data_IF_267323889174
#
_entry.id   IF_267323889174
#
_cell.length_a   1.000
_cell.length_b   1.000
_cell.length_c   1.000
_cell.angle_alpha   90.00
_cell.angle_beta   90.00
_cell.angle_gamma   90.00
#
_symmetry.space_group_name_H-M   'P 1'
#
loop_
_entity.id
_entity.type
_entity.pdbx_description
1 polymer ?
#
# COMPACT_ATOMS: atom_id res chain seq x y z
N UNK A 1 -51.54 40.15 -34.25
CA UNK A 1 -49.76 40.27 -33.84
C UNK A 1 -50.10 39.24 -32.86
N UNK A 2 -48.73 38.10 -33.75
CA UNK A 2 -48.15 36.99 -32.79
C UNK A 2 -46.41 37.97 -32.70
N UNK A 3 -46.74 37.70 -31.04
CA UNK A 3 -44.59 38.23 -30.52
C UNK A 3 -44.18 36.63 -30.25
N UNK A 4 -43.09 36.75 -31.81
CA UNK A 4 -42.33 35.36 -31.27
C UNK A 4 -41.54 35.54 -30.18
N UNK A 5 -41.28 35.19 -29.32
CA UNK A 5 -40.20 35.48 -28.14
C UNK A 5 -38.81 34.07 -28.75
N UNK A 6 -37.78 34.06 -29.24
CA UNK A 6 -36.57 33.67 -29.43
C UNK A 6 -35.96 33.66 -28.65
N UNK A 7 -35.77 32.64 -27.41
CA UNK A 7 -34.78 32.01 -26.35
C UNK A 7 -33.22 32.02 -27.24
N UNK A 8 -32.06 32.49 -26.56
CA UNK A 8 -30.97 32.07 -27.01
C UNK A 8 -30.31 31.01 -26.87
N UNK A 9 -29.77 30.39 -27.34
CA UNK A 9 -28.80 29.12 -26.88
C UNK A 9 -27.55 29.47 -26.28
N UNK A 10 -27.71 28.88 -24.99
CA UNK A 10 -26.70 28.67 -24.22
C UNK A 10 -25.70 27.76 -25.06
N UNK A 11 -24.39 28.48 -25.52
CA UNK A 11 -23.54 27.84 -25.66
C UNK A 11 -22.79 27.27 -24.52
N UNK A 12 -23.16 26.04 -24.33
CA UNK A 12 -21.92 25.17 -23.28
C UNK A 12 -20.67 24.96 -24.27
N UNK A 13 -19.64 25.59 -24.12
CA UNK A 13 -18.54 25.53 -24.32
C UNK A 13 -17.91 24.52 -23.23
N UNK A 14 -17.91 23.24 -23.43
CA UNK A 14 -17.07 21.92 -22.68
C UNK A 14 -15.35 22.85 -22.87
N UNK A 15 -14.66 23.20 -21.61
CA UNK A 15 -13.52 23.53 -21.51
C UNK A 15 -12.86 22.40 -21.10
N UNK A 16 -12.48 21.38 -21.75
CA UNK A 16 -11.66 20.43 -21.87
C UNK A 16 -10.52 20.89 -21.04
N UNK A 17 -10.10 20.78 -19.58
CA UNK A 17 -9.38 21.17 -19.20
C UNK A 17 -8.49 19.94 -19.43
N UNK A 18 -6.93 20.31 -20.17
CA UNK A 18 -5.55 19.20 -20.36
C UNK A 18 -5.51 19.02 -18.61
N UNK A 19 -6.16 17.98 -18.59
CA UNK A 19 -4.84 17.34 -17.33
C UNK A 19 -3.65 16.99 -17.37
N UNK A 20 -3.19 18.39 -16.31
CA UNK A 20 -1.31 18.79 -16.55
C UNK A 20 -1.34 17.02 -15.70
N UNK A 21 -0.47 16.36 -16.17
CA UNK A 21 0.42 15.57 -15.74
C UNK A 21 1.19 16.09 -14.54
N UNK A 22 0.81 15.68 -13.43
CA UNK A 22 1.51 16.12 -11.69
C UNK A 22 2.97 15.94 -12.54
N UNK A 23 3.81 17.01 -12.20
CA UNK A 23 5.37 16.78 -12.82
C UNK A 23 5.88 15.36 -11.80
N UNK A 24 6.67 14.50 -12.50
CA UNK A 24 7.16 13.36 -11.82
C UNK A 24 7.77 13.59 -10.94
N UNK A 25 7.38 12.97 -9.63
CA UNK A 25 8.34 13.88 -8.28
C UNK A 25 9.54 13.63 -8.92
N UNK A 26 10.36 14.44 -7.89
CA UNK A 26 12.08 14.01 -8.58
C UNK A 26 12.49 13.47 -7.12
N UNK A 27 12.14 11.64 -7.82
CA UNK A 27 12.47 10.65 -6.62
C UNK A 27 13.96 10.67 -6.57
N UNK A 28 14.76 11.01 -7.26
CA UNK A 28 16.41 11.59 -7.01
C UNK A 28 16.55 11.26 -5.46
N UNK A 29 15.66 12.28 -4.59
CA UNK A 29 16.10 12.57 -3.17
C UNK A 29 15.79 10.87 -2.56
N UNK A 30 15.19 10.09 -3.05
CA UNK A 30 14.75 8.91 -2.01
C UNK A 30 15.90 7.90 -3.05
N UNK A 31 15.87 7.73 -4.42
CA UNK A 31 16.79 6.98 -5.11
C UNK A 31 18.32 6.52 -4.12
N UNK A 32 18.56 7.54 -2.77
CA UNK A 32 19.29 7.65 -1.80
C UNK A 32 19.16 6.25 -1.63
N UNK A 33 18.37 6.35 -0.53
CA UNK A 33 17.67 5.45 0.30
C UNK A 33 17.31 3.79 0.21
N UNK A 34 17.54 3.82 -1.08
CA UNK A 34 17.27 2.17 -1.69
C UNK A 34 17.97 1.39 -1.37
N UNK A 35 18.98 1.30 -0.71
CA UNK A 35 20.14 0.02 -1.11
C UNK A 35 20.62 -0.34 0.64
N UNK A 36 19.54 0.08 1.59
CA UNK A 36 19.72 -0.77 2.85
C UNK A 36 19.12 -2.65 2.43
N UNK A 37 19.64 -3.08 2.16
CA UNK A 37 19.40 -4.80 2.29
C UNK A 37 19.24 -4.96 3.40
N UNK A 38 18.40 -5.70 3.86
CA UNK A 38 18.14 -6.19 5.38
C UNK A 38 18.62 -7.47 5.21
N UNK A 39 20.38 -7.41 6.30
CA UNK A 39 20.80 -8.45 6.54
C UNK A 39 20.09 -9.61 7.46
N UNK A 40 19.17 -10.34 6.87
CA UNK A 40 18.19 -11.55 8.17
C UNK A 40 18.95 -11.64 9.49
N UNK A 41 18.54 -10.57 10.42
CA UNK A 41 18.62 -11.08 12.15
C UNK A 41 17.30 -12.03 11.79
N UNK A 42 17.29 -12.89 12.92
CA UNK A 42 15.91 -13.49 13.01
C UNK A 42 15.47 -13.09 14.14
N UNK A 43 13.82 -12.80 13.73
CA UNK A 43 12.85 -12.12 14.57
C UNK A 43 13.00 -12.11 16.14
N UNK A 44 13.52 -11.53 17.11
CA UNK A 44 13.32 -11.22 18.47
C UNK A 44 12.11 -11.55 18.90
N UNK A 45 10.98 -12.40 19.19
CA UNK A 45 10.04 -12.33 19.58
C UNK A 45 9.64 -11.89 21.07
N UNK A 46 10.67 -11.68 21.85
CA UNK A 46 10.46 -11.57 23.14
C UNK A 46 10.50 -9.89 22.89
N UNK A 47 10.85 -9.30 21.66
CA UNK A 47 10.57 -7.63 21.52
C UNK A 47 8.54 -7.18 21.41
N UNK A 48 8.19 -6.61 22.32
CA UNK A 48 6.46 -6.40 22.16
C UNK A 48 6.14 -4.88 21.95
N UNK A 49 7.12 -3.98 21.80
CA UNK A 49 7.08 -2.81 21.96
C UNK A 49 8.27 -2.44 20.42
N UNK A 50 7.72 -1.83 19.33
CA UNK A 50 8.29 -1.36 18.14
C UNK A 50 7.96 0.33 18.07
N UNK A 51 9.11 1.16 18.18
CA UNK A 51 9.48 2.46 18.50
C UNK A 51 9.51 2.96 16.87
N UNK A 52 8.46 4.09 16.59
CA UNK A 52 8.72 4.48 15.19
C UNK A 52 10.01 4.81 14.53
N UNK A 53 10.89 5.42 15.51
CA UNK A 53 12.03 6.06 15.12
C UNK A 53 13.13 5.02 15.60
N UNK A 54 13.03 3.88 15.37
CA UNK A 54 13.81 2.15 15.75
C UNK A 54 13.32 1.25 14.70
N UNK A 55 12.58 2.06 14.19
CA UNK A 55 12.21 0.53 13.05
C UNK A 55 13.39 0.53 12.22
N UNK A 56 13.21 -0.74 11.38
CA UNK A 56 14.27 -1.27 10.47
C UNK A 56 13.93 -0.66 8.77
N UNK A 57 14.72 -0.02 7.98
CA UNK A 57 14.68 1.37 6.54
C UNK A 57 14.61 -0.52 5.84
N UNK A 58 13.50 -0.34 4.83
CA UNK A 58 13.82 -1.58 3.90
C UNK A 58 12.87 -0.76 2.79
N UNK A 59 13.68 0.00 1.96
CA UNK A 59 13.06 0.98 0.42
C UNK A 59 13.03 0.10 -0.71
N UNK A 60 12.37 0.39 -1.72
CA UNK A 60 12.11 -0.65 -3.02
C UNK A 60 11.68 0.32 -3.63
N UNK A 61 12.47 0.22 -4.73
CA UNK A 61 12.38 1.13 -6.55
C UNK A 61 11.81 -0.03 -7.00
N UNK A 62 10.28 0.19 -7.88
CA UNK A 62 9.40 -0.27 -8.97
C UNK A 62 9.34 -1.35 -7.89
N UNK A 63 8.52 -1.00 -6.69
CA UNK A 63 8.08 -2.07 -5.78
C UNK A 63 6.91 -2.91 -6.90
N UNK A 64 6.98 -4.05 -7.20
CA UNK A 64 5.97 -5.26 -7.73
C UNK A 64 5.64 -4.97 -9.44
N UNK A 65 6.80 -3.79 -10.09
CA UNK A 65 7.05 -3.37 -11.13
C UNK A 65 6.03 -2.25 -11.46
N UNK A 66 5.93 -1.36 -9.93
CA UNK A 66 5.18 0.32 -10.39
C UNK A 66 6.13 0.85 -10.28
N UNK A 67 6.19 1.95 -9.86
CA UNK A 67 6.33 3.59 -10.50
C UNK A 67 7.69 4.09 -9.49
N UNK A 68 8.68 4.48 -9.18
CA UNK A 68 9.16 5.16 -8.08
C UNK A 68 9.45 4.63 -7.49
N UNK A 69 9.62 5.02 -5.97
CA UNK A 69 10.20 4.50 -4.40
C UNK A 69 8.68 4.00 -3.53
N UNK A 70 9.06 2.76 -3.02
CA UNK A 70 8.17 2.67 -2.09
C UNK A 70 8.95 2.54 -0.68
N UNK A 71 9.24 3.09 0.17
CA UNK A 71 9.69 3.46 1.39
C UNK A 71 9.18 3.00 2.56
N UNK A 72 9.69 2.25 3.48
CA UNK A 72 9.28 1.06 4.61
C UNK A 72 10.20 1.17 5.34
N UNK A 73 9.21 1.31 6.72
CA UNK A 73 10.05 1.04 8.21
C UNK A 73 9.44 0.13 8.75
N UNK A 74 10.04 -0.67 9.05
CA UNK A 74 9.55 -2.20 9.78
C UNK A 74 9.29 -2.86 11.38
N UNK A 75 8.55 -3.18 11.83
CA UNK A 75 8.63 -3.42 12.78
C UNK A 75 9.65 -4.82 12.67
N UNK A 76 9.23 -5.59 11.62
CA UNK A 76 9.91 -7.24 11.37
C UNK A 76 9.27 -7.28 9.92
N UNK A 77 9.89 -7.94 8.96
CA UNK A 77 9.71 -8.90 7.41
C UNK A 77 9.81 -9.44 7.42
N UNK A 78 9.20 -10.53 6.27
CA UNK A 78 9.15 -11.59 5.85
C UNK A 78 10.44 -12.92 6.03
N UNK A 79 11.18 -12.06 6.05
CA UNK A 79 12.78 -12.55 5.36
C UNK A 79 12.92 -12.69 7.41
N UNK A 80 12.54 -12.60 8.42
CA UNK A 80 12.90 -12.70 9.87
C UNK A 80 11.86 -13.65 10.47
N UNK A 81 10.53 -13.88 9.92
CA UNK A 81 9.60 -14.63 10.58
C UNK A 81 9.34 -15.94 9.83
N UNK A 82 9.24 -16.60 10.33
CA UNK A 82 8.85 -18.01 9.72
C UNK A 82 7.18 -18.85 9.82
N UNK A 83 7.35 -19.76 9.23
CA UNK A 83 5.88 -20.25 8.57
C UNK A 83 4.72 -20.28 10.21
N UNK A 84 5.48 -20.36 11.57
CA UNK A 84 4.92 -20.49 12.61
C UNK A 84 4.23 -19.18 12.97
N UNK A 85 5.14 -18.04 12.56
CA UNK A 85 4.50 -16.71 12.92
C UNK A 85 3.05 -16.06 12.02
N UNK A 86 1.99 -15.96 12.72
CA UNK A 86 0.69 -15.23 12.11
C UNK A 86 1.11 -14.31 11.28
N UNK A 87 1.39 -13.21 11.83
CA UNK A 87 2.36 -11.84 10.51
C UNK A 87 3.54 -12.01 10.54
N UNK A 88 3.65 -12.18 8.72
CA UNK A 88 5.00 -12.00 8.07
C UNK A 88 6.15 -10.75 8.16
N UNK A 89 4.82 -9.69 8.13
CA UNK A 89 5.58 -8.44 7.45
C UNK A 89 4.40 -7.20 8.60
N UNK A 90 5.21 -6.35 9.29
CA UNK A 90 4.47 -5.71 9.68
C UNK A 90 5.21 -3.92 9.60
N UNK A 91 4.75 -3.05 8.79
CA UNK A 91 5.42 -1.60 8.60
C UNK A 91 4.56 -0.83 8.15
N UNK A 92 5.46 0.98 8.50
CA UNK A 92 4.88 1.80 7.78
C UNK A 92 5.26 2.10 6.27
N UNK A 93 4.70 2.17 5.12
CA UNK A 93 4.67 2.60 4.08
C UNK A 93 3.99 4.31 3.76
N UNK A 94 5.30 4.42 2.51
CA UNK A 94 5.07 5.81 2.40
C UNK A 94 5.64 5.96 0.78
N UNK A 95 4.27 6.05 -0.13
CA UNK A 95 4.36 6.50 -1.60
C UNK A 95 4.53 7.49 -1.47
N UNK A 96 5.76 8.21 -2.38
CA UNK A 96 5.95 9.29 -2.51
C UNK A 96 4.66 9.95 -3.87
N UNK A 97 4.48 11.56 -3.90
CA UNK A 97 3.24 11.58 -4.99
C UNK A 97 4.02 11.00 -6.72
N UNK A 98 3.22 10.02 -6.62
CA UNK A 98 2.91 9.82 -8.78
C UNK A 98 3.82 8.21 -7.99
N UNK A 99 4.64 7.66 -6.99
CA UNK A 99 4.67 6.49 -6.88
C UNK A 99 3.77 5.69 -6.90
N UNK A 100 4.00 3.91 -7.27
CA UNK A 100 3.03 2.82 -6.87
C UNK A 100 3.40 1.34 -6.68
N UNK A 101 3.14 0.94 -5.59
CA UNK A 101 3.18 -0.53 -6.28
C UNK A 101 2.76 -0.61 -7.32
N UNK A 102 3.34 -1.82 -8.34
CA UNK A 102 2.42 -2.47 -9.26
C UNK A 102 1.72 -3.43 -8.78
N UNK A 103 0.87 -4.01 -10.19
CA UNK A 103 -0.45 -4.97 -9.31
C UNK A 103 0.78 -6.48 -9.50
N UNK A 104 -0.08 -7.30 -7.95
CA UNK A 104 0.93 -8.47 -7.84
C UNK A 104 -0.01 -9.24 -7.02
N UNK A 105 0.14 -10.32 -7.01
CA UNK A 105 -0.73 -11.38 -6.20
C UNK A 105 -0.09 -11.98 -5.54
N UNK A 106 -1.13 -12.35 -4.29
CA UNK A 106 -1.02 -12.94 -2.72
C UNK A 106 -1.50 -14.64 -3.40
N UNK A 107 0.06 -15.80 -2.95
CA UNK A 107 -0.76 -16.98 -3.05
C UNK A 107 -1.25 -17.88 -1.52
N UNK A 108 -0.45 -17.13 -0.60
CA UNK A 108 -0.61 -17.99 0.74
C UNK A 108 -0.83 -16.89 1.83
N UNK A 109 -1.19 -15.87 1.34
CA UNK A 109 -1.28 -15.09 2.88
C UNK A 109 -2.19 -13.69 2.29
N UNK A 110 -2.57 -13.05 3.34
CA UNK A 110 -3.31 -11.87 3.26
C UNK A 110 -2.50 -10.96 3.64
N UNK A 111 -2.78 -9.73 2.54
CA UNK A 111 -1.94 -8.52 2.56
C UNK A 111 -2.69 -7.30 2.90
N UNK A 112 -2.80 -6.44 3.85
CA UNK A 112 -3.84 -5.54 4.68
C UNK A 112 -3.26 -4.23 4.60
N UNK A 113 -3.71 -3.04 3.84
CA UNK A 113 -3.24 -1.72 3.95
C UNK A 113 -4.25 -0.79 4.96
N UNK A 114 -4.24 -0.33 5.21
CA UNK A 114 -4.67 0.32 6.34
C UNK A 114 -4.14 1.93 6.33
N UNK A 115 -4.87 3.11 5.15
CA UNK A 115 -4.01 4.20 4.79
C UNK A 115 -4.47 5.03 6.38
N UNK A 116 -3.03 5.45 6.60
CA UNK A 116 -3.12 6.79 7.68
C UNK A 116 -3.39 7.80 7.13
N UNK A 117 -2.63 8.42 5.69
CA UNK A 117 -3.05 9.42 5.42
C UNK A 117 -2.49 9.63 3.87
N UNK A 118 -2.92 11.05 2.93
CA UNK A 118 -2.98 11.10 1.58
C UNK A 118 -4.03 10.62 0.54
N UNK A 119 -3.53 10.18 -0.47
CA UNK A 119 -5.12 9.84 -1.61
C UNK A 119 -4.34 9.15 -1.94
N UNK A 120 -4.84 8.24 -2.89
CA UNK A 120 -4.67 7.11 -3.81
C UNK A 120 -5.82 6.51 -4.54
N UNK A 121 -4.80 5.59 -5.68
CA UNK A 121 -6.04 4.48 -6.32
C UNK A 121 -5.72 3.66 -5.93
N UNK A 122 -6.55 2.60 -5.17
CA UNK A 122 -6.36 1.37 -5.25
C UNK A 122 -6.83 0.63 -6.36
N UNK A 123 -6.31 -0.71 -6.94
CA UNK A 123 -6.46 -1.23 -8.11
C UNK A 123 -6.99 -2.62 -7.09
N UNK A 124 -8.37 -3.15 -7.48
CA UNK A 124 -8.38 -4.40 -6.51
C UNK A 124 -8.32 -5.66 -8.46
N UNK A 125 -8.54 -7.23 -7.79
CA UNK A 125 -8.07 -8.31 -8.78
C UNK A 125 -8.76 -8.26 -10.08
N UNK A 126 -9.88 -7.37 -10.05
CA UNK A 126 -10.96 -7.47 -11.03
C UNK A 126 -10.14 -6.12 -11.89
N UNK A 127 -9.23 -5.46 -12.01
CA UNK A 127 -9.05 -4.36 -12.11
C UNK A 127 -9.73 -3.28 -12.37
N UNK A 128 -11.10 -3.30 -11.10
CA UNK A 128 -11.93 -2.09 -10.75
C UNK A 128 -10.89 -0.99 -9.84
N UNK A 129 -10.46 0.35 -10.30
CA UNK A 129 -9.91 1.35 -9.68
C UNK A 129 -10.72 2.08 -8.99
N UNK A 130 -10.42 2.40 -7.44
CA UNK A 130 -10.84 2.94 -6.29
C UNK A 130 -10.25 3.90 -5.69
N UNK A 131 -10.91 4.91 -5.49
CA UNK A 131 -9.77 5.82 -4.55
C UNK A 131 -9.99 5.50 -3.50
N UNK A 132 -8.82 5.93 -2.40
CA UNK A 132 -8.91 5.87 -0.89
C UNK A 132 -8.18 6.48 -0.15
N UNK A 133 -8.43 7.10 0.97
CA UNK A 133 -7.92 8.14 1.84
C UNK A 133 -7.94 7.58 2.98
N UNK A 134 -7.25 8.03 4.02
CA UNK A 134 -7.64 7.98 5.52
C UNK A 134 -8.56 7.34 5.78
N UNK A 135 -8.55 6.18 7.07
CA UNK A 135 -9.42 5.63 7.22
C UNK A 135 -9.65 4.44 6.70
N UNK A 136 -9.56 4.59 4.91
CA UNK A 136 -9.71 3.31 4.49
C UNK A 136 -8.93 2.23 4.67
N UNK A 137 -9.33 0.71 4.56
CA UNK A 137 -8.96 -0.51 4.56
C UNK A 137 -8.46 -1.03 3.06
N UNK A 138 -7.18 -1.29 2.67
CA UNK A 138 -7.89 -2.38 1.64
C UNK A 138 -7.32 -3.72 2.18
N UNK A 139 -7.87 -5.46 1.50
CA UNK A 139 -7.47 -6.68 1.52
C UNK A 139 -6.77 -7.23 0.05
N UNK A 140 -5.86 -7.99 0.57
CA UNK A 140 -5.73 -8.80 -0.66
C UNK A 140 -5.43 -10.21 -0.25
N UNK A 141 -6.55 -11.36 -0.22
CA UNK A 141 -6.44 -12.09 0.44
C UNK A 141 -5.57 -13.56 -0.83
N UNK A 142 -5.88 -14.98 -0.16
CA UNK A 142 -5.07 -15.56 -0.80
C UNK A 142 -5.79 -15.89 -2.46
N UNK A 143 -5.12 -15.92 -3.27
CA UNK A 143 -5.77 -15.63 -4.22
C UNK A 143 -5.90 -14.79 -5.71
N UNK A 144 -6.03 -13.49 -4.36
CA UNK A 144 -6.27 -12.08 -5.11
C UNK A 144 -5.22 -11.12 -5.08
N UNK A 145 -5.34 -10.50 -6.08
CA UNK A 145 -4.03 -9.29 -6.57
C UNK A 145 -4.40 -7.78 -6.38
N UNK A 146 -3.60 -7.08 -5.94
CA UNK A 146 -4.34 -5.77 -5.97
C UNK A 146 -2.50 -4.75 -6.02
N UNK A 147 -2.96 -3.36 -6.30
CA UNK A 147 -2.19 -2.29 -6.56
C UNK A 147 -2.35 -1.47 -5.89
N UNK A 148 -1.69 -0.29 -5.44
CA UNK A 148 -1.66 0.99 -4.95
C UNK A 148 -1.00 2.32 -5.86
N UNK A 149 -1.47 3.10 -6.07
CA UNK A 149 -0.53 4.14 -6.80
C UNK A 149 -0.75 5.82 -5.51
N UNK A 150 0.25 6.20 -5.74
CA UNK A 150 -0.45 7.59 -4.88
C UNK A 150 -0.85 8.23 -6.32
N UNK A 151 -2.47 9.24 -5.94
CA UNK A 151 -2.19 9.79 -6.98
C UNK A 151 -2.73 11.33 -6.41
N UNK A 152 -1.92 11.69 -5.11
CA UNK A 152 -2.19 13.05 -4.83
C UNK A 152 -0.84 13.47 -4.80
N UNK A 153 -1.10 15.03 -4.16
CA UNK A 153 0.36 15.93 -4.31
C UNK A 153 1.47 15.52 -3.09
N UNK A 154 0.86 15.20 -2.27
CA UNK A 154 1.56 14.56 -0.84
C UNK A 154 2.11 13.45 -0.59
N UNK A 155 2.31 12.41 0.16
CA UNK A 155 2.94 11.67 0.70
C UNK A 155 1.63 10.78 0.78
N UNK A 156 1.21 9.28 0.50
CA UNK A 156 0.29 8.41 0.68
C UNK A 156 1.09 7.48 1.57
N UNK A 157 0.59 7.46 2.88
CA UNK A 157 1.04 6.75 3.89
C UNK A 157 0.30 5.58 4.64
N UNK A 158 0.32 4.40 4.52
CA UNK A 158 -0.72 3.53 5.07
C UNK A 158 0.55 2.73 6.06
N UNK A 159 -0.06 1.59 7.04
CA UNK A 159 0.36 0.29 7.60
C UNK A 159 -0.05 -0.69 6.69
N UNK A 160 1.25 -1.70 6.47
CA UNK A 160 1.16 -2.59 5.64
C UNK A 160 1.23 -3.74 6.62
N UNK A 161 0.37 -4.61 6.58
CA UNK A 161 -0.15 -5.88 7.22
C UNK A 161 0.20 -7.43 6.58
N UNK A 162 1.08 -7.89 6.46
CA UNK A 162 1.36 -9.57 5.96
C UNK A 162 1.36 -10.59 6.87
N UNK A 163 -0.13 -10.98 6.77
CA UNK A 163 -0.51 -12.33 7.48
C UNK A 163 -1.00 -13.60 7.10
N UNK A 164 0.08 -14.58 7.17
CA UNK A 164 -0.33 -16.43 6.84
C UNK A 164 -1.36 -16.80 7.18
N UNK A 165 -1.86 -17.61 6.93
CA UNK A 165 -2.24 -18.96 7.53
C UNK A 165 -1.55 -19.56 8.58
N UNK A 166 -0.80 -19.64 9.73
CA UNK A 166 0.15 -20.49 10.44
C UNK A 166 -0.42 -22.01 9.85
N UNK A 167 0.83 -22.89 9.44
CA UNK A 167 0.49 -24.21 8.71
C UNK A 167 -0.30 -24.64 10.51
N UNK A 168 -1.23 -25.34 10.60
CA UNK A 168 -1.96 -25.87 12.01
C UNK A 168 -1.11 -26.68 12.23
N UNK A 169 -0.22 -26.69 12.99
CA UNK A 169 0.17 -27.89 13.85
C UNK A 169 -1.18 -27.89 14.54
N UNK A 170 -1.71 -28.68 14.87
CA UNK A 170 -2.99 -29.50 15.63
C UNK A 170 -2.34 -28.85 17.13
N UNK A 171 -2.93 -28.33 17.73
CA UNK A 171 -2.96 -27.70 19.14
C UNK A 171 -3.84 -29.07 19.34
N UNK A 172 -2.87 -30.12 20.22
CA UNK A 172 -2.88 -31.04 20.79
C UNK A 172 -2.91 -29.97 21.96
N UNK A 173 -5.03 -30.69 22.40
CA UNK A 173 -5.32 -30.12 23.83
C UNK A 173 -4.78 -31.02 25.10
N UNK A 174 -3.69 -30.75 25.20
CA UNK A 174 -3.15 -31.34 26.32
C UNK A 174 -3.02 -30.61 27.73
N UNK A 175 -3.64 -29.24 27.34
CA UNK A 175 -4.00 -27.92 28.58
C UNK A 175 -5.09 -27.82 29.26
N UNK A 176 -6.35 -28.63 28.63
CA UNK A 176 -7.75 -28.58 29.02
C UNK A 176 -7.90 -29.15 30.44
N UNK A 177 -7.08 -29.92 31.11
CA UNK A 177 -7.12 -30.76 32.21
C UNK A 177 -6.41 -30.18 33.39
N UNK A 178 -6.11 -28.98 33.59
CA UNK A 178 -5.47 -28.99 34.86
C UNK A 178 -6.99 -27.93 35.81
#
# INVERSE_FOLDING_TARGET
MKTLFILPALLLTLNAQAETAAPAANNAAYSQKIEQVFHGETLNRNIQLYRKGELSEWNREKAAGGTGALLGEFAYTRKQTDDHDAFREIGWMTLPPGASIGLHKHENNEDVYIIISGKGIFTDSNGKKSEVQAGDITIARPGQSHALKNAGDEPLVFLDLIAQTASATPVTDEKAKQ
#
